data_IF_474490896516
#
_entry.id   IF_474490896516
#
_cell.length_a   1.000
_cell.length_b   1.000
_cell.length_c   1.000
_cell.angle_alpha   90.00
_cell.angle_beta   90.00
_cell.angle_gamma   90.00
#
_symmetry.space_group_name_H-M   'P 1'
#
loop_
_entity.id
_entity.type
_entity.pdbx_description
1 polymer ?
#
# COMPACT_ATOMS: atom_id res chain seq x y z
N UNK A 1 -31.69 -13.44 1.11
CA UNK A 1 -30.29 -12.96 0.52
C UNK A 1 -30.85 -12.81 -0.58
N UNK A 2 -30.20 -11.82 -1.14
CA UNK A 2 -29.75 -12.15 -2.83
C UNK A 2 -28.05 -12.38 -2.74
N UNK A 3 -28.11 -13.59 -3.63
CA UNK A 3 -26.94 -14.03 -3.57
C UNK A 3 -25.82 -13.09 -4.30
N UNK A 4 -24.37 -13.44 -3.62
CA UNK A 4 -23.41 -12.68 -4.72
C UNK A 4 -23.59 -12.89 -6.54
N UNK A 5 -23.52 -11.84 -7.30
CA UNK A 5 -23.28 -12.29 -8.64
C UNK A 5 -21.50 -11.63 -9.22
N UNK A 6 -20.70 -12.62 -9.02
CA UNK A 6 -19.66 -12.47 -9.11
C UNK A 6 -19.13 -11.99 -10.54
N UNK A 7 -19.81 -12.20 -11.41
CA UNK A 7 -19.51 -11.53 -12.58
C UNK A 7 -19.80 -9.48 -12.87
N UNK A 8 -20.68 -9.20 -11.94
CA UNK A 8 -20.99 -7.75 -12.02
C UNK A 8 -20.09 -6.60 -10.49
N UNK A 9 -19.73 -6.15 -10.56
CA UNK A 9 -19.05 -4.99 -9.42
C UNK A 9 -20.40 -4.20 -8.99
N UNK A 10 -19.98 -4.80 -7.82
CA UNK A 10 -21.15 -4.44 -6.94
C UNK A 10 -20.86 -4.54 -5.62
N UNK A 11 -21.29 -3.43 -4.50
CA UNK A 11 -21.43 -3.37 -3.26
C UNK A 11 -23.06 -4.12 -2.27
N UNK A 12 -22.55 -4.75 -1.89
CA UNK A 12 -23.51 -5.85 -1.35
C UNK A 12 -23.71 -5.99 0.38
N UNK A 13 -24.92 -5.25 0.78
CA UNK A 13 -25.62 -5.39 1.90
C UNK A 13 -25.45 -6.25 2.74
N UNK A 14 -24.95 -6.42 3.98
CA UNK A 14 -25.02 -7.56 4.81
C UNK A 14 -23.73 -8.12 5.54
N UNK A 15 -23.74 -9.10 6.21
CA UNK A 15 -22.63 -10.01 6.80
C UNK A 15 -21.61 -10.63 6.07
N UNK A 16 -20.35 -10.35 6.04
CA UNK A 16 -19.57 -10.91 5.15
C UNK A 16 -19.62 -12.97 5.43
N UNK A 17 -19.38 -12.92 6.13
CA UNK A 17 -19.71 -14.63 6.34
C UNK A 17 -20.86 -15.49 5.92
N UNK A 18 -22.17 -14.47 6.51
CA UNK A 18 -23.02 -15.04 5.59
C UNK A 18 -23.45 -15.04 4.09
N UNK A 19 -22.81 -14.05 3.86
CA UNK A 19 -23.30 -13.84 2.05
C UNK A 19 -22.43 -14.66 1.41
N UNK A 20 -20.72 -14.89 2.11
CA UNK A 20 -20.01 -15.73 1.52
C UNK A 20 -19.96 -16.85 1.29
N UNK A 21 -20.61 -17.49 2.31
CA UNK A 21 -20.99 -19.18 2.89
C UNK A 21 -22.60 -19.40 1.66
N UNK A 22 -22.79 -18.41 1.73
CA UNK A 22 -24.86 -18.40 0.91
C UNK A 22 -24.52 -18.73 -0.25
N UNK A 23 -22.86 -18.16 -1.09
CA UNK A 23 -22.22 -17.73 -2.45
C UNK A 23 -22.03 -19.23 -2.90
N UNK A 24 -21.83 -19.50 -4.05
CA UNK A 24 -20.69 -20.66 -4.35
C UNK A 24 -19.35 -20.38 -4.34
N UNK A 25 -18.99 -21.45 -4.22
CA UNK A 25 -17.22 -21.20 -4.06
C UNK A 25 -16.61 -20.86 -5.33
N UNK A 26 -15.19 -20.77 -5.03
CA UNK A 26 -14.25 -20.69 -6.37
C UNK A 26 -14.52 -19.53 -7.22
N UNK A 27 -14.90 -18.44 -7.20
CA UNK A 27 -15.17 -17.07 -8.26
C UNK A 27 -14.09 -16.08 -8.22
N UNK A 28 -14.05 -15.38 -6.77
CA UNK A 28 -12.45 -14.37 -6.74
C UNK A 28 -11.69 -14.93 -7.13
N UNK A 29 -10.91 -14.37 -8.06
CA UNK A 29 -9.05 -14.27 -8.18
C UNK A 29 -8.46 -13.94 -6.72
N UNK A 30 -8.76 -12.98 -6.89
CA UNK A 30 -8.36 -11.52 -5.69
C UNK A 30 -9.54 -11.32 -4.14
N UNK A 31 -8.85 -11.57 -3.41
CA UNK A 31 -9.84 -10.69 -1.83
C UNK A 31 -8.83 -10.16 -1.44
N UNK A 32 -8.87 -8.98 -1.10
CA UNK A 32 -8.86 -8.18 -0.05
C UNK A 32 -9.61 -7.56 0.75
N UNK A 33 -8.93 -7.66 2.45
CA UNK A 33 -9.92 -7.68 3.69
C UNK A 33 -9.13 -6.89 4.30
N UNK A 34 -9.47 -5.61 4.54
CA UNK A 34 -9.14 -4.84 5.96
C UNK A 34 -10.65 -4.87 7.10
N UNK A 35 -10.43 -5.90 7.74
CA UNK A 35 -11.49 -5.98 8.66
C UNK A 35 -11.18 -5.19 10.20
N UNK A 36 -12.45 -4.79 10.67
CA UNK A 36 -12.10 -4.18 12.05
C UNK A 36 -11.15 -4.87 12.89
N UNK A 37 -10.07 -3.82 13.32
CA UNK A 37 -8.89 -4.35 14.22
C UNK A 37 -9.33 -4.38 15.01
N UNK A 38 -10.24 -4.81 16.03
CA UNK A 38 -10.69 -4.82 17.38
C UNK A 38 -9.81 -3.50 18.38
N UNK A 39 -9.80 -2.18 17.68
CA UNK A 39 -8.74 -1.45 18.99
C UNK A 39 -9.97 -0.23 19.58
N UNK A 40 -11.17 -0.83 19.30
CA UNK A 40 -12.36 0.47 20.13
C UNK A 40 -12.69 1.24 18.85
N UNK A 41 -12.65 0.84 17.87
CA UNK A 41 -13.47 1.85 17.41
C UNK A 41 -14.75 1.88 16.85
N UNK A 42 -15.37 3.47 16.72
CA UNK A 42 -16.76 2.86 16.56
C UNK A 42 -17.31 3.44 15.44
N UNK A 43 -17.64 1.97 14.84
CA UNK A 43 -18.09 2.05 13.72
C UNK A 43 -19.71 1.91 14.58
N UNK A 44 -20.72 1.99 13.09
CA UNK A 44 -22.28 2.30 13.28
C UNK A 44 -22.80 0.81 13.58
N UNK A 45 -22.31 0.11 13.01
CA UNK A 45 -23.32 -1.63 13.02
C UNK A 45 -22.66 -2.59 13.84
N UNK A 46 -21.10 -2.34 13.91
CA UNK A 46 -20.28 -2.77 14.91
C UNK A 46 -19.39 -3.12 15.88
N UNK A 47 -19.44 -3.99 17.24
CA UNK A 47 -18.61 -4.00 18.03
C UNK A 47 -17.26 -4.48 17.81
N UNK A 48 -16.35 -3.27 17.96
CA UNK A 48 -14.64 -3.36 17.68
C UNK A 48 -14.04 -3.10 18.98
N UNK A 49 -14.65 -4.00 19.98
CA UNK A 49 -13.90 -4.24 21.65
C UNK A 49 -14.33 -5.58 21.99
N UNK A 50 -14.33 -6.19 20.90
CA UNK A 50 -14.83 -8.12 21.08
C UNK A 50 -13.32 -8.63 22.51
N UNK A 51 -14.04 -9.40 23.21
CA UNK A 51 -13.02 -10.43 23.77
C UNK A 51 -12.05 -11.23 22.64
N UNK A 52 -11.05 -11.53 23.49
CA UNK A 52 -9.68 -11.60 22.39
C UNK A 52 -10.27 -13.52 21.48
N UNK A 53 -10.46 -14.20 22.28
CA UNK A 53 -10.70 -15.63 21.55
C UNK A 53 -12.17 -15.32 20.74
N UNK A 54 -13.07 -14.52 20.91
CA UNK A 54 -14.28 -14.68 20.16
C UNK A 54 -13.72 -13.73 19.22
N UNK A 55 -12.86 -12.94 19.27
CA UNK A 55 -12.58 -12.27 18.06
C UNK A 55 -11.72 -12.77 16.74
N UNK A 56 -10.40 -13.69 17.54
CA UNK A 56 -10.17 -14.97 16.94
C UNK A 56 -10.98 -16.05 16.48
N UNK A 57 -11.68 -16.43 16.99
CA UNK A 57 -12.90 -17.31 16.73
C UNK A 57 -13.88 -16.54 15.32
N UNK A 58 -13.57 -15.45 15.28
CA UNK A 58 -15.04 -14.64 14.52
C UNK A 58 -13.99 -14.30 12.98
N UNK A 59 -12.70 -14.48 13.09
CA UNK A 59 -11.87 -14.12 12.24
C UNK A 59 -11.12 -15.55 11.67
N UNK A 60 -11.40 -16.46 12.47
CA UNK A 60 -11.16 -17.66 11.26
C UNK A 60 -12.70 -17.89 10.61
N UNK A 61 -13.66 -17.76 10.68
CA UNK A 61 -14.91 -17.58 10.20
C UNK A 61 -14.54 -16.98 8.86
N UNK A 62 -14.89 -15.41 9.11
CA UNK A 62 -14.54 -14.84 7.79
C UNK A 62 -13.32 -14.93 6.92
N UNK A 63 -12.33 -15.40 7.19
CA UNK A 63 -10.71 -15.88 6.48
C UNK A 63 -11.54 -17.45 5.76
N UNK A 64 -12.22 -18.09 6.50
CA UNK A 64 -12.50 -18.91 6.08
C UNK A 64 -13.62 -19.20 4.62
N UNK A 65 -14.25 -18.04 4.98
CA UNK A 65 -15.84 -17.99 3.78
C UNK A 65 -14.85 -17.32 3.03
N UNK A 66 -13.86 -16.70 3.31
CA UNK A 66 -12.98 -15.71 2.14
C UNK A 66 -12.23 -16.91 1.04
N UNK A 67 -11.45 -17.34 2.24
CA UNK A 67 -10.59 -18.43 0.89
C UNK A 67 -11.58 -20.12 0.50
N UNK A 68 -13.19 -20.14 0.81
CA UNK A 68 -13.91 -20.66 0.11
C UNK A 68 -14.39 -19.60 -1.01
N UNK A 69 -14.18 -18.71 -1.63
CA UNK A 69 -15.07 -17.78 -2.14
C UNK A 69 -13.34 -17.88 -3.30
N UNK A 70 -11.99 -17.91 -2.97
CA UNK A 70 -11.28 -18.12 -3.95
C UNK A 70 -11.05 -19.37 -4.43
N UNK A 71 -10.36 -19.00 -5.96
CA UNK A 71 -10.48 -19.87 -7.14
C UNK A 71 -8.76 -20.71 -6.48
N UNK A 72 -9.33 -21.55 -7.11
CA UNK A 72 -7.58 -22.72 -6.27
C UNK A 72 -6.45 -21.92 -6.63
N UNK A 73 -6.07 -20.95 -7.34
CA UNK A 73 -5.05 -20.18 -7.94
C UNK A 73 -5.19 -18.75 -7.32
N UNK A 74 -6.09 -18.72 -6.34
CA UNK A 74 -6.31 -17.28 -6.11
C UNK A 74 -5.50 -16.93 -4.98
N UNK A 75 -5.39 -15.95 -4.62
CA UNK A 75 -4.69 -14.48 -3.67
C UNK A 75 -5.53 -14.47 -2.51
N UNK A 76 -5.47 -14.18 -1.44
CA UNK A 76 -5.56 -13.50 -0.08
C UNK A 76 -4.96 -12.19 0.47
N UNK A 77 -5.50 -11.10 0.59
CA UNK A 77 -4.60 -9.96 1.46
C UNK A 77 -5.34 -9.52 2.44
N UNK A 78 -4.98 -9.51 3.59
CA UNK A 78 -5.04 -8.80 5.03
C UNK A 78 -4.61 -8.23 5.44
N UNK A 79 -5.05 -6.78 5.29
CA UNK A 79 -4.76 -5.31 6.70
C UNK A 79 -4.89 -5.47 7.49
N UNK A 80 -4.05 -5.57 8.89
CA UNK A 80 -4.03 -5.90 10.46
C UNK A 80 -3.46 -4.86 11.46
N UNK A 81 -4.05 -4.17 12.68
CA UNK A 81 -3.24 -4.04 13.44
C UNK A 81 -2.14 -5.12 14.07
N UNK A 82 -0.93 -4.56 14.92
CA UNK A 82 -0.30 -5.29 15.33
C UNK A 82 -1.14 -6.95 16.74
N UNK A 83 -1.99 -6.24 16.91
CA UNK A 83 -2.72 -7.19 18.23
C UNK A 83 -2.65 -8.43 17.63
N UNK A 84 -3.36 -8.82 16.34
CA UNK A 84 -3.71 -9.48 15.79
C UNK A 84 -3.32 -10.26 14.71
N UNK A 85 -1.71 -9.88 14.13
CA UNK A 85 -1.22 -10.18 12.67
C UNK A 85 -0.56 -11.70 12.74
N UNK A 86 -0.10 -12.06 14.20
CA UNK A 86 -0.11 -13.34 14.10
C UNK A 86 -1.03 -14.33 14.11
N UNK A 87 -1.90 -14.51 14.85
CA UNK A 87 -3.36 -14.71 14.79
C UNK A 87 -3.80 -14.97 13.32
N UNK A 88 -4.00 -14.38 12.59
CA UNK A 88 -4.66 -13.86 10.88
C UNK A 88 -3.65 -14.93 10.12
N UNK A 89 -2.40 -14.74 11.21
CA UNK A 89 -1.41 -15.60 10.18
C UNK A 89 -1.52 -17.25 10.25
N UNK A 90 -1.23 -17.64 11.90
CA UNK A 90 -1.60 -18.53 11.97
C UNK A 90 -2.42 -19.38 11.49
N UNK A 91 -4.12 -19.02 11.48
CA UNK A 91 -5.35 -18.85 11.10
C UNK A 91 -5.00 -19.58 9.32
N UNK A 92 -4.81 -18.39 8.80
CA UNK A 92 -4.72 -18.70 6.97
C UNK A 92 -3.67 -19.96 7.03
N UNK A 93 -2.52 -20.18 7.61
CA UNK A 93 -1.87 -21.46 7.59
C UNK A 93 -2.87 -22.70 7.82
N UNK A 94 -3.30 -23.05 8.95
CA UNK A 94 -4.22 -23.95 9.03
C UNK A 94 -5.71 -24.11 8.22
N UNK A 95 -5.96 -22.77 7.44
CA UNK A 95 -6.66 -23.10 6.46
C UNK A 95 -6.18 -23.20 4.79
N UNK A 96 -5.06 -24.00 5.05
CA UNK A 96 -4.34 -24.38 3.48
C UNK A 96 -3.71 -23.49 2.41
N UNK A 97 -3.89 -21.80 3.30
CA UNK A 97 -3.06 -21.29 2.59
C UNK A 97 -1.25 -20.87 2.72
N UNK A 98 -0.79 -20.31 1.64
CA UNK A 98 0.66 -19.96 2.01
C UNK A 98 0.99 -18.61 1.59
N UNK A 99 1.61 -18.23 3.37
CA UNK A 99 1.97 -17.06 3.02
C UNK A 99 3.40 -16.61 2.19
N UNK A 100 2.94 -16.11 1.36
CA UNK A 100 4.28 -15.30 0.29
C UNK A 100 5.10 -14.28 0.79
N UNK A 101 4.02 -13.01 1.80
CA UNK A 101 4.82 -11.96 2.32
C UNK A 101 4.00 -11.41 3.38
N UNK A 102 4.89 -11.16 4.63
CA UNK A 102 4.33 -10.36 5.98
C UNK A 102 4.48 -9.12 5.24
N UNK A 103 4.07 -8.03 4.33
CA UNK A 103 4.37 -6.85 3.92
C UNK A 103 4.21 -5.73 5.05
N UNK A 104 4.88 -5.21 5.27
CA UNK A 104 5.18 -3.70 6.48
C UNK A 104 4.63 -2.34 5.60
N UNK A 105 3.21 -2.09 6.00
CA UNK A 105 2.66 -0.87 5.35
C UNK A 105 2.67 -0.26 6.15
N UNK A 106 4.15 0.71 5.84
CA UNK A 106 4.56 1.95 6.81
C UNK A 106 4.12 3.62 6.26
N UNK A 107 3.45 4.40 7.52
CA UNK A 107 2.83 5.78 7.07
C UNK A 107 3.90 6.47 8.48
N UNK A 108 4.21 7.75 7.87
CA UNK A 108 5.31 8.92 8.32
C UNK A 108 4.45 9.40 9.39
N UNK A 109 2.80 9.13 9.67
CA UNK A 109 2.10 10.40 10.68
C UNK A 109 1.54 9.16 11.93
N UNK A 110 2.01 9.17 13.11
CA UNK A 110 1.56 8.47 14.09
C UNK A 110 1.34 9.34 15.51
N UNK A 111 0.81 8.80 16.66
CA UNK A 111 0.31 9.32 17.42
C UNK A 111 1.15 9.57 18.23
N UNK A 112 1.68 10.44 19.28
CA UNK A 112 2.57 10.83 20.54
C UNK A 112 2.06 9.69 21.33
N UNK A 113 3.06 8.53 21.66
CA UNK A 113 3.42 7.90 23.09
C UNK A 113 4.42 8.34 23.76
N UNK A 114 4.25 8.27 25.05
CA UNK A 114 5.02 8.41 26.40
C UNK A 114 5.48 7.19 26.69
N UNK A 115 4.98 5.94 26.61
CA UNK A 115 5.46 5.26 26.95
C UNK A 115 6.41 4.15 25.87
N UNK A 116 6.07 4.01 25.28
CA UNK A 116 6.85 2.99 24.08
C UNK A 116 6.58 3.66 22.74
N UNK A 117 7.18 3.13 21.83
CA UNK A 117 7.76 3.37 20.45
C UNK A 117 6.19 3.75 19.96
N UNK A 118 5.71 5.06 19.20
CA UNK A 118 4.93 5.30 18.42
C UNK A 118 4.96 4.28 16.51
N UNK A 119 3.50 3.60 16.88
CA UNK A 119 2.86 2.65 15.75
C UNK A 119 2.83 3.92 14.33
N UNK A 120 3.74 3.36 13.76
CA UNK A 120 4.20 3.79 12.10
C UNK A 120 3.51 2.88 11.25
N UNK A 121 3.45 1.73 11.30
CA UNK A 121 2.35 0.65 10.31
C UNK A 121 1.43 0.02 11.01
N UNK A 122 1.21 -0.65 9.49
CA UNK A 122 0.03 -1.96 9.30
C UNK A 122 0.71 -3.02 9.01
N UNK A 123 0.06 -4.62 9.14
CA UNK A 123 0.61 -5.35 8.23
C UNK A 123 0.10 -5.79 7.36
N UNK A 124 -0.09 -6.33 5.83
CA UNK A 124 -0.32 -6.92 5.15
C UNK A 124 0.05 -8.26 4.48
N UNK A 125 -0.87 -9.18 5.29
CA UNK A 125 -0.52 -10.84 4.86
C UNK A 125 -0.79 -10.86 3.78
N UNK A 126 0.03 -11.42 2.51
CA UNK A 126 0.06 -11.53 1.17
C UNK A 126 -0.17 -13.16 1.49
N UNK A 127 -1.17 -13.96 1.25
CA UNK A 127 -1.32 -15.37 0.85
C UNK A 127 -1.84 -15.93 -0.23
N UNK A 128 -1.62 -17.06 -1.14
CA UNK A 128 -1.88 -17.93 -2.43
C UNK A 128 -2.12 -19.26 -1.56
N UNK A 129 -3.53 -19.40 -2.65
CA UNK A 129 -4.03 -20.77 -1.93
C UNK A 129 -3.10 -21.81 -3.01
N UNK A 130 -2.36 -21.84 -3.74
CA UNK A 130 -1.34 -22.47 -4.90
C UNK A 130 -0.04 -21.56 -4.37
N UNK A 131 0.60 -21.82 -3.75
CA UNK A 131 2.38 -21.29 -3.59
C UNK A 131 3.05 -22.17 -5.45
N UNK A 132 2.60 -22.59 -5.89
CA UNK A 132 3.18 -22.91 -7.68
C UNK A 132 1.93 -22.38 -8.88
N UNK A 133 0.59 -22.36 -8.53
CA UNK A 133 -0.13 -21.67 -9.40
C UNK A 133 -0.70 -20.92 -8.69
N UNK A 134 -0.26 -19.45 -8.53
CA UNK A 134 -0.80 -17.98 -8.75
C UNK A 134 -0.71 -16.94 -9.59
N UNK A 135 -1.40 -16.15 -9.52
CA UNK A 135 -0.82 -14.71 -10.34
C UNK A 135 -0.25 -14.30 -9.62
N UNK A 136 0.89 -13.64 -10.03
CA UNK A 136 1.95 -12.92 -9.48
C UNK A 136 2.78 -11.74 -11.12
N UNK A 137 2.31 -10.75 -11.20
CA UNK A 137 2.50 -9.69 -12.50
C UNK A 137 3.73 -8.75 -12.16
N UNK A 138 4.77 -9.61 -11.94
CA UNK A 138 6.19 -9.18 -11.83
C UNK A 138 6.47 -7.95 -12.63
N UNK A 139 6.32 -7.86 -13.95
CA UNK A 139 6.15 -6.90 -14.76
C UNK A 139 5.58 -5.44 -15.03
N UNK A 140 4.43 -5.60 -14.17
CA UNK A 140 3.53 -4.62 -14.05
C UNK A 140 4.34 -3.67 -12.16
N UNK A 141 4.86 -4.59 -11.26
CA UNK A 141 5.85 -3.97 -10.27
C UNK A 141 7.35 -3.53 -10.39
N UNK A 142 7.54 -3.98 -11.34
CA UNK A 142 8.99 -3.74 -11.45
C UNK A 142 9.49 -2.29 -11.25
N UNK A 143 10.35 -1.63 -10.88
CA UNK A 143 10.97 -0.28 -11.06
C UNK A 143 12.29 -0.27 -10.50
N UNK A 144 13.15 0.74 -11.53
CA UNK A 144 14.69 0.63 -11.62
C UNK A 144 15.45 0.44 -10.12
N UNK A 145 16.21 -0.05 -10.51
CA UNK A 145 17.47 -0.89 -9.43
C UNK A 145 18.65 -0.45 -9.64
N UNK A 146 19.22 0.41 -8.16
CA UNK A 146 20.30 0.68 -8.14
C UNK A 146 21.92 -0.23 -8.14
N UNK A 147 21.56 -1.57 -8.20
CA UNK A 147 22.30 -2.49 -8.90
C UNK A 147 22.61 -2.12 -10.22
N UNK A 148 21.66 -1.94 -10.93
CA UNK A 148 21.76 -2.02 -12.72
C UNK A 148 21.94 -0.45 -13.03
N UNK A 149 21.35 -0.06 -12.55
CA UNK A 149 21.48 1.72 -13.09
C UNK A 149 22.93 2.71 -12.43
N UNK A 150 22.93 1.95 -11.41
CA UNK A 150 24.36 2.61 -10.83
C UNK A 150 25.77 1.70 -10.38
N UNK A 151 25.16 0.60 -10.40
CA UNK A 151 26.39 0.08 -9.78
C UNK A 151 26.84 -1.14 -10.87
N UNK A 152 26.11 -1.41 -11.79
CA UNK A 152 26.35 -1.88 -13.64
C UNK A 152 26.40 -3.60 -12.53
N UNK A 153 26.06 -3.65 -11.91
CA UNK A 153 25.83 -5.18 -11.43
C UNK A 153 25.71 -6.10 -12.67
N UNK A 154 26.04 -7.20 -12.52
CA UNK A 154 25.53 -7.77 -13.94
C UNK A 154 24.34 -9.44 -13.59
N UNK A 155 24.28 -9.24 -12.14
CA UNK A 155 23.38 -10.23 -11.41
C UNK A 155 21.91 -9.35 -11.24
N UNK A 156 22.07 -7.97 -11.91
CA UNK A 156 20.82 -7.10 -11.67
C UNK A 156 20.14 -7.62 -12.53
N UNK A 157 18.25 -7.68 -12.75
CA UNK A 157 17.43 -7.63 -13.63
C UNK A 157 17.50 -6.35 -14.79
N UNK A 158 17.81 -6.13 -15.94
CA UNK A 158 17.29 -5.02 -16.50
C UNK A 158 16.22 -4.76 -16.64
N UNK A 159 15.14 -5.23 -16.57
CA UNK A 159 14.21 -5.17 -16.56
C UNK A 159 13.41 -4.66 -15.16
N UNK A 160 14.25 -3.90 -14.01
CA UNK A 160 14.36 -3.52 -12.51
C UNK A 160 14.02 -4.32 -11.70
N UNK A 161 14.40 -3.78 -10.26
CA UNK A 161 13.59 -4.86 -9.11
C UNK A 161 12.54 -4.93 -9.15
N UNK A 162 12.05 -6.13 -7.96
CA UNK A 162 10.58 -5.84 -7.64
C UNK A 162 10.54 -4.93 -6.27
N UNK A 163 9.08 -4.00 -5.81
CA UNK A 163 9.04 -3.37 -4.32
C UNK A 163 9.38 -4.69 -3.19
N UNK A 164 10.29 -4.21 -2.42
CA UNK A 164 10.78 -5.26 -1.28
C UNK A 164 9.47 -4.73 -0.31
N UNK A 165 9.03 -5.58 0.69
CA UNK A 165 8.13 -6.12 1.19
C UNK A 165 8.06 -5.22 2.60
N UNK A 166 8.42 -4.06 2.41
CA UNK A 166 7.90 -2.50 3.83
C UNK A 166 7.92 -1.46 2.31
N UNK A 167 6.36 -1.19 2.82
CA UNK A 167 5.94 -0.08 1.44
C UNK A 167 5.83 1.16 2.63
N UNK A 168 6.56 1.82 2.21
CA UNK A 168 6.55 3.38 2.68
C UNK A 168 6.15 4.77 1.57
N UNK A 169 5.83 4.34 0.08
CA UNK A 169 5.23 5.54 -1.01
C UNK A 169 3.53 5.52 -0.63
N UNK A 170 2.98 4.77 0.20
CA UNK A 170 1.61 5.14 -0.27
C UNK A 170 1.37 5.48 1.55
N UNK A 171 1.17 7.36 1.37
CA UNK A 171 0.20 7.44 2.91
C UNK A 171 -0.81 7.09 2.70
N UNK A 172 -1.37 7.01 4.29
CA UNK A 172 -2.60 7.15 4.65
C UNK A 172 -3.13 8.20 4.57
N UNK A 173 -4.89 7.88 4.07
CA UNK A 173 -6.00 9.13 3.58
C UNK A 173 -6.25 10.10 4.25
N UNK A 174 -5.67 11.51 4.17
CA UNK A 174 -5.98 12.73 5.43
C UNK A 174 -6.56 12.91 4.23
N UNK A 175 -7.76 13.86 5.63
CA UNK A 175 -8.72 15.08 5.25
C UNK A 175 -8.30 15.86 3.86
N UNK A 176 -6.98 16.59 4.31
CA UNK A 176 -6.79 17.37 2.83
C UNK A 176 -6.81 16.53 1.15
N UNK A 177 -6.63 15.25 1.33
CA UNK A 177 -6.27 14.52 0.30
C UNK A 177 -7.30 14.74 -0.58
N UNK A 178 -7.09 14.59 -2.33
CA UNK A 178 -8.25 14.93 -3.13
C UNK A 178 -9.34 13.67 -3.07
N UNK A 179 -8.32 12.16 -2.86
CA UNK A 179 -9.35 10.90 -3.17
C UNK A 179 -9.75 10.32 -1.69
N UNK A 180 -10.14 11.57 -0.65
CA UNK A 180 -10.78 11.47 0.76
C UNK A 180 -12.52 11.60 0.51
N UNK A 181 -12.95 10.98 1.22
CA UNK A 181 -14.11 10.74 0.46
C UNK A 181 -14.93 12.15 1.55
N UNK A 182 -14.55 11.72 2.92
CA UNK A 182 -14.85 12.32 4.19
C UNK A 182 -15.97 11.52 4.61
N UNK A 183 -16.23 10.87 4.47
CA UNK A 183 -17.06 9.90 5.46
C UNK A 183 -17.26 8.62 5.66
N UNK A 184 -16.00 7.91 5.39
CA UNK A 184 -15.41 6.75 6.13
C UNK A 184 -14.27 7.33 6.92
N UNK A 185 -14.49 6.46 7.85
CA UNK A 185 -13.22 7.19 9.04
C UNK A 185 -11.74 6.97 8.33
N UNK A 186 -11.80 5.37 8.40
CA UNK A 186 -10.70 4.67 7.99
C UNK A 186 -10.36 4.37 6.44
N UNK A 187 -10.76 5.41 5.10
CA UNK A 187 -10.26 4.40 3.94
C UNK A 187 -9.10 4.39 3.58
N UNK A 188 -8.89 3.31 2.75
CA UNK A 188 -7.50 2.65 2.72
C UNK A 188 -7.15 3.68 1.04
N UNK A 189 -6.30 3.51 0.84
CA UNK A 189 -5.48 4.65 -0.40
C UNK A 189 -5.64 3.77 -1.90
N UNK A 190 -5.79 4.15 -2.87
CA UNK A 190 -6.12 3.72 -4.10
C UNK A 190 -4.79 3.27 -4.44
N UNK A 191 -3.84 4.01 -4.34
CA UNK A 191 -2.72 3.11 -5.06
C UNK A 191 -2.08 2.07 -4.60
N UNK A 192 -2.25 1.99 -2.92
CA UNK A 192 -1.91 0.72 -2.62
C UNK A 192 -2.55 -0.41 -3.07
N UNK A 193 -4.11 -0.19 -2.80
CA UNK A 193 -5.03 -1.59 -3.24
C UNK A 193 -4.83 -1.65 -5.12
N UNK A 194 -4.20 -0.81 -5.73
CA UNK A 194 -3.85 -0.34 -7.14
C UNK A 194 -2.70 -1.83 -7.37
N UNK A 195 -1.90 -1.31 -6.40
CA UNK A 195 -0.65 -2.41 -6.62
C UNK A 195 -0.60 -4.08 -6.05
N UNK A 196 -1.67 -3.90 -5.51
CA UNK A 196 -1.77 -5.09 -4.69
C UNK A 196 -2.57 -5.96 -6.00
N UNK A 197 -3.87 -5.01 -6.50
CA UNK A 197 -4.98 -5.75 -8.19
C UNK A 197 -3.97 -6.02 -8.60
N UNK A 198 -3.01 -5.16 -9.24
CA UNK A 198 -1.90 -5.27 -10.56
C UNK A 198 -1.23 -6.72 -10.12
N UNK A 199 -0.60 -6.91 -9.00
CA UNK A 199 0.18 -8.08 -8.46
C UNK A 199 -0.34 -9.01 -8.81
N UNK A 200 -1.96 -9.24 -8.10
CA UNK A 200 -2.59 -10.70 -7.45
C UNK A 200 -3.34 -10.88 -8.81
N UNK A 201 -4.03 -10.40 -9.92
CA UNK A 201 -4.93 -10.72 -10.77
C UNK A 201 -4.62 -10.12 -12.28
N UNK A 202 -5.15 -10.75 -13.05
CA UNK A 202 -5.20 -10.48 -14.36
C UNK A 202 -6.41 -9.42 -14.85
N UNK A 203 -6.65 -8.77 -16.06
CA UNK A 203 -8.10 -8.21 -16.70
C UNK A 203 -8.88 -8.81 -16.01
N UNK A 204 -10.25 -8.66 -16.14
CA UNK A 204 -11.81 -9.27 -15.76
C UNK A 204 -11.41 -10.02 -14.77
N UNK A 205 -10.63 -10.52 -14.37
CA UNK A 205 -10.98 -11.19 -13.04
C UNK A 205 -11.87 -10.53 -11.78
N UNK A 206 -12.15 -11.24 -10.91
CA UNK A 206 -13.26 -10.94 -9.73
C UNK A 206 -12.04 -10.54 -8.36
N UNK A 207 -12.40 -9.23 -7.62
CA UNK A 207 -11.71 -8.86 -6.94
C UNK A 207 -12.96 -8.56 -5.53
N UNK A 208 -12.72 -9.12 -4.35
CA UNK A 208 -13.31 -9.80 -3.44
C UNK A 208 -12.79 -8.18 -2.23
N UNK A 209 -13.86 -7.81 -1.47
CA UNK A 209 -13.57 -6.83 -0.83
C UNK A 209 -14.45 -7.51 0.70
N UNK A 210 -14.15 -8.30 1.57
CA UNK A 210 -15.57 -8.55 2.51
C UNK A 210 -15.59 -7.59 3.41
N UNK A 211 -14.88 -6.41 3.36
CA UNK A 211 -14.92 -5.34 4.80
C UNK A 211 -15.30 -4.23 3.83
N UNK A 212 -15.96 -4.06 2.96
CA UNK A 212 -15.59 -2.72 1.65
C UNK A 212 -15.47 -1.56 2.25
N UNK A 213 -15.88 -1.25 3.53
CA UNK A 213 -16.25 0.01 3.87
C UNK A 213 -16.16 1.16 3.02
N UNK A 214 -15.72 2.21 2.62
CA UNK A 214 -15.52 3.13 1.52
C UNK A 214 -15.21 3.11 0.19
N UNK A 215 -15.30 1.37 -0.04
CA UNK A 215 -15.52 1.27 -1.65
C UNK A 215 -14.09 1.10 -2.63
N UNK A 216 -13.13 1.59 -1.89
CA UNK A 216 -12.15 1.65 -2.21
C UNK A 216 -11.18 0.72 -3.07
N UNK A 217 -11.31 -0.96 -2.36
CA UNK A 217 -11.11 -1.85 -3.53
C UNK A 217 -11.87 -2.23 -4.56
N UNK A 218 -13.58 -1.98 -4.95
CA UNK A 218 -14.09 -2.54 -5.64
C UNK A 218 -13.97 -1.00 -6.92
N UNK A 219 -13.87 -0.06 -6.35
CA UNK A 219 -13.45 1.26 -7.12
C UNK A 219 -11.75 1.20 -7.66
N UNK A 220 -10.88 0.30 -7.16
CA UNK A 220 -9.78 0.08 -7.94
C UNK A 220 -9.73 -0.90 -8.30
N UNK A 221 -10.67 -1.99 -8.52
CA UNK A 221 -10.60 -2.97 -9.32
C UNK A 221 -11.34 -2.54 -10.71
N UNK A 222 -12.07 -1.78 -10.62
CA UNK A 222 -12.85 -1.18 -11.68
C UNK A 222 -12.30 -0.42 -12.73
N UNK A 223 -11.30 0.65 -12.42
CA UNK A 223 -10.32 0.96 -12.85
C UNK A 223 -9.27 0.72 -13.21
N UNK A 224 -9.07 -0.58 -13.16
CA UNK A 224 -8.02 -1.22 -13.60
C UNK A 224 -8.81 -2.27 -14.24
N UNK A 225 -9.98 -2.30 -14.67
CA UNK A 225 -10.30 -3.21 -15.71
C UNK A 225 -10.69 -4.56 -14.96
N UNK A 226 -10.85 -4.78 -13.85
CA UNK A 226 -11.10 -5.73 -12.86
C UNK A 226 -12.92 -5.70 -12.10
N UNK A 227 -13.54 -6.88 -12.03
CA UNK A 227 -14.99 -6.92 -11.31
C UNK A 227 -14.61 -6.56 -9.96
N UNK A 228 -14.96 -5.43 -9.74
CA UNK A 228 -14.88 -5.14 -7.93
C UNK A 228 -15.97 -5.46 -7.34
N UNK A 229 -15.72 -6.72 -6.44
CA UNK A 229 -17.25 -6.96 -5.47
C UNK A 229 -16.80 -6.67 -4.12
N UNK A 230 -17.46 -5.88 -3.66
CA UNK A 230 -17.59 -5.82 -1.74
C UNK A 230 -18.42 -6.23 -1.02
N UNK A 231 -18.63 -6.03 0.16
CA UNK A 231 -19.49 -6.44 1.10
C UNK A 231 -19.29 -5.89 1.90
N UNK A 232 -20.71 -4.80 2.85
CA UNK A 232 -20.51 -4.16 3.86
C UNK A 232 -21.84 -4.24 4.44
N UNK A 233 -21.89 -4.10 5.92
CA UNK A 233 -22.71 -3.98 6.80
C UNK A 233 -23.31 -3.13 7.19
N UNK A 234 -23.08 -1.97 7.35
CA UNK A 234 -23.18 -0.60 7.42
C UNK A 234 -24.04 -0.11 6.01
N UNK A 235 -25.65 -0.05 6.43
CA UNK A 235 -26.34 0.66 4.86
C UNK A 235 -26.37 1.75 4.93
N UNK A 236 -25.41 2.67 5.69
CA UNK A 236 -25.11 3.85 4.94
C UNK A 236 -23.47 3.92 4.53
N UNK A 237 -22.69 3.24 4.80
CA UNK A 237 -21.48 2.80 3.66
C UNK A 237 -21.97 2.21 2.91
N UNK A 238 -23.33 1.00 2.48
CA UNK A 238 -23.76 0.36 1.36
C UNK A 238 -23.51 1.78 0.36
N UNK A 239 -24.37 2.32 0.51
CA UNK A 239 -25.22 3.51 -0.24
C UNK A 239 -24.13 4.32 -0.42
N UNK A 240 -23.36 5.27 0.09
CA UNK A 240 -22.06 5.70 0.08
C UNK A 240 -20.80 5.01 -1.19
N UNK A 241 -20.71 4.07 -0.57
CA UNK A 241 -20.03 2.89 -1.07
C UNK A 241 -20.50 2.80 -2.61
N UNK A 242 -21.83 2.41 -2.86
CA UNK A 242 -22.21 2.15 -4.11
C UNK A 242 -22.24 3.13 -5.31
N UNK A 243 -22.45 4.90 -4.58
CA UNK A 243 -22.17 5.89 -5.35
C UNK A 243 -20.83 6.03 -5.90
N UNK A 244 -19.88 5.78 -4.72
CA UNK A 244 -18.38 5.79 -5.33
C UNK A 244 -18.01 4.97 -6.30
N UNK A 245 -18.54 3.66 -6.13
CA UNK A 245 -18.62 2.57 -7.33
C UNK A 245 -18.83 3.19 -8.50
N UNK A 246 -20.32 3.36 -8.73
CA UNK A 246 -20.90 4.21 -9.76
C UNK A 246 -19.85 4.93 -10.60
N UNK A 247 -19.84 5.92 -10.00
CA UNK A 247 -18.79 6.88 -10.24
C UNK A 247 -17.06 6.36 -10.81
N UNK A 248 -16.53 5.47 -9.87
CA UNK A 248 -15.73 4.80 -10.91
C UNK A 248 -15.84 3.77 -12.37
N UNK A 249 -16.64 3.25 -12.36
CA UNK A 249 -17.46 2.74 -13.50
C UNK A 249 -17.43 3.34 -14.48
N UNK A 250 -17.77 4.88 -13.80
CA UNK A 250 -18.36 6.46 -15.16
C UNK A 250 -17.38 6.38 -15.57
N UNK A 251 -15.84 7.44 -14.37
CA UNK A 251 -14.21 7.09 -15.25
C UNK A 251 -13.58 6.42 -16.03
N UNK A 252 -13.79 5.12 -15.37
CA UNK A 252 -13.52 4.19 -16.22
C UNK A 252 -13.42 4.35 -17.88
N UNK A 253 -14.52 4.13 -18.55
CA UNK A 253 -15.38 4.51 -19.47
C UNK A 253 -14.07 5.64 -20.27
N UNK A 254 -13.81 6.39 -19.82
CA UNK A 254 -13.16 7.71 -19.94
C UNK A 254 -11.50 7.78 -19.76
N UNK A 255 -11.44 6.92 -18.69
CA UNK A 255 -9.81 6.99 -17.97
C UNK A 255 -8.76 6.21 -18.87
N UNK A 256 -9.35 5.42 -19.65
CA UNK A 256 -8.37 5.23 -21.35
C UNK A 256 -8.09 5.59 -22.21
N UNK A 257 -9.19 6.33 -22.57
CA UNK A 257 -9.17 7.33 -23.74
C UNK A 257 -7.83 8.46 -23.81
N UNK A 258 -7.39 8.40 -25.38
CA UNK A 258 -6.18 9.40 -25.44
C UNK A 258 -7.16 10.94 -25.05
N UNK A 259 -5.96 11.37 -24.46
CA UNK A 259 -6.12 13.26 -24.68
C UNK A 259 -5.90 13.75 -25.70
N UNK A 260 -6.18 15.27 -26.02
CA UNK A 260 -5.24 15.88 -27.34
C UNK A 260 -3.71 15.68 -27.20
N UNK A 261 -3.11 15.36 -26.21
CA UNK A 261 -1.70 15.39 -25.45
C UNK A 261 -1.25 13.66 -26.13
N UNK A 262 -2.20 12.88 -26.47
CA UNK A 262 -2.04 11.53 -26.55
C UNK A 262 -1.72 10.74 -25.50
N UNK A 263 -1.58 11.42 -24.23
CA UNK A 263 -1.58 10.90 -23.13
C UNK A 263 -3.01 10.12 -22.43
N UNK A 264 -3.54 9.51 -22.31
CA UNK A 264 -4.46 9.08 -21.07
C UNK A 264 -4.60 9.61 -20.22
N UNK A 265 -5.36 9.40 -19.10
CA UNK A 265 -5.61 9.77 -17.45
C UNK A 265 -4.85 8.44 -16.85
N UNK A 266 -5.38 7.43 -17.79
CA UNK A 266 -4.48 6.14 -17.35
C UNK A 266 -3.61 5.79 -16.99
N UNK A 267 -3.00 6.07 -18.13
CA UNK A 267 -1.04 6.06 -18.89
C UNK A 267 -0.22 6.98 -17.38
N UNK A 268 -0.88 8.20 -17.48
CA UNK A 268 -0.61 9.34 -16.23
C UNK A 268 -0.71 9.29 -14.91
N UNK A 269 -1.45 8.23 -14.37
CA UNK A 269 -1.63 7.94 -13.26
C UNK A 269 -0.86 6.96 -12.98
N UNK A 270 -0.76 5.50 -14.06
CA UNK A 270 0.40 4.36 -14.04
C UNK A 270 2.09 5.45 -14.08
N UNK A 271 2.35 6.31 -14.77
CA UNK A 271 3.42 7.01 -14.86
C UNK A 271 4.02 7.53 -13.25
N UNK A 272 3.00 8.36 -12.57
CA UNK A 272 3.11 8.88 -11.71
C UNK A 272 3.35 7.96 -10.26
N UNK A 273 2.69 6.95 -10.59
CA UNK A 273 2.57 5.92 -9.76
C UNK A 273 4.06 5.10 -9.74
N UNK A 274 4.36 4.86 -11.04
CA UNK A 274 6.16 4.53 -11.20
C UNK A 274 6.80 5.40 -11.05
N UNK A 275 6.96 6.97 -10.91
CA UNK A 275 8.13 7.50 -10.69
C UNK A 275 8.06 7.57 -8.71
N UNK A 276 6.84 7.66 -8.38
CA UNK A 276 6.88 7.31 -6.79
C UNK A 276 7.59 6.35 -6.29
N UNK A 277 7.56 5.17 -6.71
CA UNK A 277 8.37 4.16 -6.64
C UNK A 277 9.71 4.00 -7.07
N UNK A 278 10.03 4.87 -7.81
CA UNK A 278 11.71 5.29 -7.70
C UNK A 278 12.13 5.55 -6.59
N UNK A 279 11.57 6.03 -5.95
CA UNK A 279 11.94 7.18 -4.66
C UNK A 279 13.34 8.15 -4.87
N UNK A 280 13.90 8.30 -6.50
CA UNK A 280 15.08 9.14 -7.39
C UNK A 280 14.40 10.20 -7.70
N UNK A 281 15.32 11.26 -7.48
CA UNK A 281 14.76 12.55 -7.67
C UNK A 281 14.73 12.60 -9.22
N UNK A 282 14.16 13.80 -9.90
CA UNK A 282 13.86 13.84 -11.31
C UNK A 282 14.74 14.19 -11.87
N UNK A 283 15.68 14.94 -11.52
CA UNK A 283 17.14 15.25 -11.99
C UNK A 283 17.92 14.09 -12.65
N UNK A 284 17.81 13.41 -11.63
CA UNK A 284 19.00 12.25 -11.66
C UNK A 284 18.45 10.91 -12.35
N UNK A 285 16.72 11.01 -12.40
CA UNK A 285 16.17 9.89 -13.25
C UNK A 285 16.17 10.30 -14.65
N UNK A 286 15.63 11.89 -14.53
CA UNK A 286 15.85 11.91 -16.44
C UNK A 286 17.14 11.62 -17.08
N UNK A 287 18.03 11.60 -16.83
CA UNK A 287 19.72 11.32 -17.62
C UNK A 287 19.45 9.73 -17.21
N UNK A 288 19.07 9.30 -17.02
CA UNK A 288 19.47 7.42 -16.53
C UNK A 288 18.31 6.91 -17.71
N UNK A 289 19.36 6.51 -18.81
CA UNK A 289 18.65 6.01 -19.89
C UNK A 289 18.65 4.39 -19.46
N UNK A 290 18.63 3.88 -18.55
CA UNK A 290 18.65 2.33 -17.85
C UNK A 290 17.45 2.61 -17.02
N UNK A 291 16.76 3.41 -16.38
CA UNK A 291 15.74 3.98 -15.38
C UNK A 291 14.56 3.95 -16.39
N UNK A 292 14.88 4.89 -17.38
CA UNK A 292 14.29 5.36 -18.27
C UNK A 292 13.35 4.14 -19.13
N UNK A 293 14.47 3.56 -19.91
CA UNK A 293 13.75 1.78 -19.95
C UNK A 293 13.19 0.84 -19.34
N UNK A 294 13.61 0.82 -17.69
CA UNK A 294 12.76 -0.01 -17.25
C UNK A 294 11.29 0.98 -16.53
N UNK A 295 11.15 1.84 -16.98
CA UNK A 295 10.28 2.59 -16.82
C UNK A 295 9.04 2.31 -18.09
N UNK A 296 9.91 2.55 -18.89
CA UNK A 296 8.89 2.44 -20.16
C UNK A 296 8.33 0.70 -19.96
N UNK A 297 9.16 -0.26 -19.84
CA UNK A 297 8.95 -1.43 -20.24
C UNK A 297 7.45 -1.66 -19.23
N UNK A 298 8.08 -1.14 -17.75
CA UNK A 298 6.80 -1.43 -16.54
C UNK A 298 5.52 -0.65 -17.37
N UNK A 299 5.71 0.23 -17.73
CA UNK A 299 4.09 1.56 -17.66
C UNK A 299 3.58 0.49 -19.33
N UNK A 300 4.46 0.11 -19.88
CA UNK A 300 3.78 -1.02 -21.22
C UNK A 300 3.13 -2.29 -20.08
N UNK A 301 3.90 -2.54 -19.86
CA UNK A 301 3.06 -3.91 -18.82
C UNK A 301 1.69 -3.60 -18.34
N UNK A 302 1.61 -2.65 -17.88
CA UNK A 302 0.79 -1.38 -17.19
C UNK A 302 -0.48 -1.14 -17.69
N UNK A 303 -0.34 -0.49 -19.05
CA UNK A 303 -1.24 0.27 -19.91
C UNK A 303 -1.80 -0.47 -21.46
N UNK A 304 -0.37 -1.49 -21.51
CA UNK A 304 -0.63 -2.46 -23.06
C UNK A 304 -0.41 -1.57 -23.79
N UNK A 305 0.23 -0.43 -23.95
CA UNK A 305 0.99 1.04 -25.04
C UNK A 305 2.23 0.95 -24.25
N UNK A 306 3.49 0.65 -25.79
CA UNK A 306 4.66 1.45 -25.93
C UNK A 306 4.99 2.54 -25.63
N UNK A 307 5.66 3.20 -25.01
CA UNK A 307 6.04 4.46 -24.90
C UNK A 307 7.24 5.16 -25.39
N UNK A 308 7.71 5.24 -25.70
CA UNK A 308 9.07 5.71 -26.20
C UNK A 308 9.69 6.22 -24.38
N UNK A 309 11.12 5.68 -24.61
CA UNK A 309 11.56 6.66 -23.46
C UNK A 309 11.76 8.30 -23.09
N UNK A 310 12.02 8.94 -24.55
CA UNK A 310 12.43 10.17 -24.43
C UNK A 310 10.52 10.84 -24.15
N UNK A 311 9.20 10.27 -24.71
CA UNK A 311 8.22 10.73 -24.54
C UNK A 311 7.73 10.68 -23.28
N UNK A 312 8.34 9.81 -22.31
CA UNK A 312 8.26 9.24 -20.80
C UNK A 312 8.91 10.70 -20.21
N UNK A 313 9.82 10.59 -20.68
CA UNK A 313 11.07 11.51 -19.70
C UNK A 313 10.52 12.86 -19.92
N UNK A 314 9.86 13.57 -20.86
CA UNK A 314 9.19 15.01 -21.07
C UNK A 314 7.77 14.81 -20.45
N UNK A 315 7.13 14.17 -20.41
CA UNK A 315 6.00 13.79 -19.38
C UNK A 315 6.47 13.94 -18.09
N UNK A 316 7.09 13.35 -17.86
CA UNK A 316 7.48 13.33 -16.04
C UNK A 316 7.92 14.41 -16.03
N UNK A 317 9.11 15.28 -16.74
CA UNK A 317 9.48 16.52 -16.15
C UNK A 317 8.18 17.72 -16.54
N UNK A 318 6.96 17.45 -17.51
CA UNK A 318 5.91 18.44 -17.35
C UNK A 318 5.31 18.59 -15.91
N UNK A 319 4.85 16.84 -15.67
CA UNK A 319 4.35 16.26 -14.36
C UNK A 319 5.03 17.22 -13.28
N UNK A 320 6.22 17.14 -13.48
CA UNK A 320 7.05 17.84 -12.50
C UNK A 320 7.21 19.04 -11.82
N UNK A 321 7.36 19.94 -12.98
CA UNK A 321 6.89 20.91 -13.39
C UNK A 321 5.63 22.07 -13.12
N UNK A 322 4.59 21.08 -13.16
CA UNK A 322 3.12 21.18 -12.67
C UNK A 322 2.92 20.57 -11.43
N UNK A 323 4.15 20.24 -10.48
CA UNK A 323 3.88 20.04 -9.34
C UNK A 323 2.91 19.13 -9.02
N UNK A 324 2.69 18.16 -10.23
CA UNK A 324 1.92 17.02 -10.08
C UNK A 324 3.12 15.41 -9.62
N UNK A 325 4.24 15.28 -9.16
CA UNK A 325 4.52 14.71 -9.05
C UNK A 325 5.12 14.76 -7.25
N UNK A 326 5.39 13.97 -6.23
CA UNK A 326 5.91 13.86 -5.29
C UNK A 326 7.40 14.50 -5.05
N UNK A 327 7.92 15.29 -4.39
CA UNK A 327 9.34 15.74 -4.07
C UNK A 327 9.70 15.25 -3.07
N UNK A 328 10.86 14.43 -3.89
CA UNK A 328 12.12 13.54 -2.69
C UNK A 328 12.67 14.76 -2.22
N UNK A 329 13.21 14.14 -0.68
CA UNK A 329 14.22 15.20 0.22
C UNK A 329 15.42 15.60 -0.50
N UNK A 330 15.84 15.43 -1.81
CA UNK A 330 16.88 15.42 -2.45
C UNK A 330 16.61 16.97 -3.67
N UNK A 331 15.11 16.81 -4.10
CA UNK A 331 15.05 17.23 -5.03
C UNK A 331 14.61 19.11 -4.87
N UNK A 332 14.93 19.19 -3.78
CA UNK A 332 15.65 20.84 -2.98
C UNK A 332 16.69 21.16 -2.66
N UNK A 333 17.63 22.23 -3.34
CA UNK A 333 18.61 22.32 -3.21
C UNK A 333 18.56 22.90 -1.93
N UNK A 334 19.69 22.11 -1.22
CA UNK A 334 19.68 22.00 0.54
C UNK A 334 19.55 23.78 0.52
N UNK A 335 18.34 24.21 1.48
CA UNK A 335 18.20 25.34 2.25
C UNK A 335 18.42 25.24 3.71
N UNK A 336 19.54 25.40 4.30
CA UNK A 336 19.82 25.76 5.46
C UNK A 336 18.45 26.13 6.10
N UNK A 337 18.05 25.38 7.15
CA UNK A 337 16.73 26.35 7.68
C UNK A 337 17.40 27.14 8.55
N UNK A 338 17.01 28.48 8.21
CA UNK A 338 17.04 29.42 9.16
C UNK A 338 16.50 29.54 10.54
N UNK A 339 17.44 28.20 11.90
CA UNK A 339 17.27 28.40 12.74
C UNK A 339 17.28 29.97 13.56
N UNK A 340 16.27 30.93 13.23
CA UNK A 340 16.43 31.68 14.46
C UNK A 340 17.05 31.19 15.58
N UNK A 341 18.63 31.23 15.95
CA UNK A 341 18.90 31.31 17.42
C UNK A 341 17.89 31.32 18.37
N UNK A 342 17.40 30.70 18.69
CA UNK A 342 16.85 30.70 20.36
C UNK A 342 18.35 30.82 21.22
N UNK A 343 18.34 31.45 21.50
CA UNK A 343 19.55 31.53 22.53
C UNK A 343 18.99 30.40 23.73
N UNK A 344 19.89 29.47 23.24
CA UNK A 344 19.74 28.09 24.30
C UNK A 344 21.34 27.84 24.18
N UNK A 345 22.41 28.24 25.14
CA UNK A 345 23.78 28.20 25.67
C UNK A 345 23.26 27.06 26.21
N UNK A 346 24.44 25.96 25.78
CA UNK A 346 23.87 24.62 27.34
C UNK A 346 23.78 25.07 28.21
N UNK A 347 23.19 24.33 29.09
CA UNK A 347 23.39 25.01 30.50
C UNK A 347 24.98 24.10 31.21
N UNK A 348 25.86 25.39 31.24
CA UNK A 348 27.07 23.79 31.59
C UNK A 348 27.41 23.24 32.95
N UNK A 349 25.82 23.74 33.75
CA UNK A 349 25.94 22.72 35.24
C UNK A 349 25.34 21.52 34.81
N UNK A 350 24.66 21.36 33.94
CA UNK A 350 23.83 19.69 33.80
C UNK A 350 25.36 18.59 33.09
N UNK A 351 25.82 19.11 31.98
CA UNK A 351 27.00 18.43 31.71
C UNK A 351 28.22 18.55 32.78
N UNK A 352 28.59 19.13 33.98
CA UNK A 352 29.10 18.87 35.13
C UNK A 352 28.98 18.09 35.36
N UNK A 353 27.77 17.84 35.96
CA UNK A 353 26.61 17.02 36.84
C UNK A 353 26.64 15.62 36.47
N UNK A 354 26.77 15.37 35.46
CA UNK A 354 26.69 13.88 34.64
C UNK A 354 27.71 13.31 34.83
N UNK A 355 29.49 14.30 34.87
CA UNK A 355 30.50 13.29 35.03
C UNK A 355 31.27 13.82 36.29
N UNK A 356 30.33 14.31 37.21
CA UNK A 356 30.67 14.25 38.63
C UNK A 356 31.21 12.87 39.30
N UNK A 357 30.61 11.92 39.43
CA UNK A 357 30.70 10.39 39.85
C UNK A 357 31.22 9.24 39.41
N UNK A 358 31.77 9.73 37.62
CA UNK A 358 32.26 8.50 37.19
C UNK A 358 33.72 7.66 38.32
N UNK A 359 34.31 6.97 38.79
CA UNK A 359 35.25 6.79 38.89
C UNK A 359 36.59 6.72 38.04
N UNK A 360 37.70 7.32 38.27
CA UNK A 360 39.09 7.24 37.45
C UNK A 360 39.49 6.53 36.45
N UNK A 361 38.74 5.45 36.93
CA UNK A 361 39.52 4.22 36.06
C UNK A 361 38.74 3.84 35.11
N UNK A 362 37.55 4.27 34.71
CA UNK A 362 36.41 4.28 33.36
C UNK A 362 36.72 5.27 32.44
N UNK A 363 38.25 6.52 33.21
CA UNK A 363 38.39 7.39 31.77
C UNK A 363 39.27 6.98 31.21
N UNK A 364 39.22 5.94 30.37
CA UNK A 364 40.57 5.91 29.24
C UNK A 364 40.88 7.38 28.64
N UNK A 365 42.02 8.01 28.27
CA UNK A 365 42.66 8.50 27.35
C UNK A 365 43.18 7.87 26.03
N UNK A 366 42.77 7.76 25.18
CA UNK A 366 43.17 7.84 24.17
C UNK A 366 43.67 8.95 23.11
N UNK A 367 44.80 9.05 22.11
CA UNK A 367 45.99 10.55 22.03
C UNK A 367 45.11 10.77 20.98
N UNK A 368 43.82 10.48 20.60
CA UNK A 368 43.14 11.20 19.06
C UNK A 368 41.64 11.73 19.60
N UNK A 369 41.14 11.90 19.97
CA UNK A 369 39.88 13.19 20.57
C UNK A 369 38.82 12.79 19.88
N UNK A 370 38.40 11.67 19.79
CA UNK A 370 37.32 11.38 19.25
C UNK A 370 36.53 9.89 20.18
N UNK A 371 35.46 10.35 20.62
CA UNK A 371 34.24 9.27 21.31
C UNK A 371 33.51 8.53 20.19
N UNK A 372 33.69 7.15 19.85
CA UNK A 372 32.94 6.46 18.78
C UNK A 372 32.31 5.17 20.14
N UNK A 373 31.41 5.07 19.91
CA UNK A 373 30.29 4.36 20.85
C UNK A 373 30.65 2.89 19.78
N UNK A 374 31.43 1.74 20.06
CA UNK A 374 31.13 0.24 20.14
C UNK A 374 30.39 -0.45 20.88
N UNK A 375 29.21 -0.83 20.90
CA UNK A 375 28.45 -1.86 21.27
C UNK A 375 27.65 -1.75 20.26
#
# INVERSE_FOLDING_TARGET
>A
MRAIHPKKSAIHHGDCVELLEATSPGWARLAFADPPFNIGYKYDSYDDAREYREYVAWSRRWIEAAVRALTPDGSLYIAIGDEYAAELRIIGRELGLTLRNWIIWHYGFGQNTKTKFARSHAHVLYFVRDPKQHVFNDSQLRFPSLRHTEYGDRRANPAGRLPDDVWNEFPRVCGTFAERQGWHGCQMPEALLMRIIRASSLPDDTVLDPFSGSGTTASAAVLLGRVGVGIEQSAEYVESGRRRLELAVARARTWRAPTESGWSDFERQCLKDLYRETETPMESLAVNEAAMNCIAACLEARTGRAIEPAEIRAELERLYARNLLPRFKNDRPFQPKRYRKAAHAPDRKLTEAWFAGVPSSLKKRNEHGQSMLGI
#
